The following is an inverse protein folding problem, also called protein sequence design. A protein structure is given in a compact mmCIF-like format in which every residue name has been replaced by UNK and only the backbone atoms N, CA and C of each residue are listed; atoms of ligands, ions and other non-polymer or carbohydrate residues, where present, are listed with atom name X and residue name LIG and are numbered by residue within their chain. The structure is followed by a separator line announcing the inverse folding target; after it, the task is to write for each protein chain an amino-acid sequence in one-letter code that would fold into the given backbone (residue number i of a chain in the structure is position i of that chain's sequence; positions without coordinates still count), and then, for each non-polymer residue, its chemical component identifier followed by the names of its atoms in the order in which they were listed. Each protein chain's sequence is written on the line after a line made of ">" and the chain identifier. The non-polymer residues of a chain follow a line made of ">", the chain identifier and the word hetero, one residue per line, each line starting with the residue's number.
data_IF_533241492260
#
_entry.id   IF_533241492260
#
_cell.length_a   1.000
_cell.length_b   1.000
_cell.length_c   1.000
_cell.angle_alpha   90.00
_cell.angle_beta   90.00
_cell.angle_gamma   90.00
#
_symmetry.space_group_name_H-M   'P 1'
#
loop_
_entity.id
_entity.type
_entity.pdbx_description
1 polymer ?
#
# COMPACT_ATOMS: atom_id res chain seq x y z
N UNK A 1 46.32 27.78 21.64
CA UNK A 1 45.89 27.38 20.25
C UNK A 1 46.35 25.85 19.55
N UNK A 2 45.54 25.19 18.74
CA UNK A 2 45.21 23.38 18.30
C UNK A 2 43.76 22.87 19.15
N UNK A 3 43.13 22.70 19.28
CA UNK A 3 42.59 22.30 18.46
C UNK A 3 41.81 21.00 18.27
N UNK A 4 40.60 21.50 18.51
CA UNK A 4 39.65 20.36 19.12
C UNK A 4 39.29 19.48 18.04
N UNK A 5 39.58 18.49 17.45
CA UNK A 5 39.09 17.70 15.75
C UNK A 5 37.76 17.35 16.35
N UNK A 6 36.48 17.88 15.94
CA UNK A 6 35.29 17.47 16.11
C UNK A 6 35.47 16.41 14.95
N UNK A 7 35.24 15.34 15.20
CA UNK A 7 34.84 14.39 13.99
C UNK A 7 33.59 14.92 13.90
N UNK A 8 33.57 15.08 12.44
CA UNK A 8 31.92 15.29 11.69
C UNK A 8 31.49 13.97 11.37
N UNK A 9 29.78 14.47 12.32
CA UNK A 9 28.69 13.19 12.31
C UNK A 9 29.39 12.63 11.20
N UNK A 10 28.97 10.93 11.05
CA UNK A 10 29.24 10.38 10.20
C UNK A 10 28.15 10.05 8.97
N UNK A 11 26.92 10.81 9.42
CA UNK A 11 26.05 11.65 7.78
C UNK A 11 26.49 12.52 7.24
N UNK A 12 27.48 13.37 7.76
CA UNK A 12 27.68 14.28 6.98
C UNK A 12 29.01 14.00 5.69
N UNK A 13 30.03 12.84 6.68
CA UNK A 13 30.98 12.02 5.96
C UNK A 13 30.44 11.20 4.58
N UNK A 14 29.21 10.88 4.94
CA UNK A 14 28.70 9.60 4.33
C UNK A 14 28.20 10.70 2.41
N UNK A 15 27.53 11.43 3.25
CA UNK A 15 26.77 12.92 2.12
C UNK A 15 27.96 13.65 0.91
N UNK A 16 28.97 13.99 2.11
CA UNK A 16 30.50 14.44 1.35
C UNK A 16 31.06 13.45 -0.25
N UNK A 17 31.25 12.17 0.64
CA UNK A 17 31.27 10.65 -0.41
C UNK A 17 29.81 11.29 -1.37
N UNK A 18 29.71 10.42 -1.15
CA UNK A 18 27.91 10.45 -2.76
C UNK A 18 28.00 11.74 -3.08
N UNK A 19 28.10 13.20 -2.58
CA UNK A 19 28.62 14.44 -3.35
C UNK A 19 29.76 14.16 -4.46
N UNK A 20 30.53 13.64 -4.39
CA UNK A 20 31.45 13.65 -5.00
C UNK A 20 31.45 12.83 -5.93
N UNK A 21 30.30 11.80 -6.65
CA UNK A 21 29.56 11.35 -7.48
C UNK A 21 29.01 11.80 -8.78
N UNK A 22 28.47 13.63 -7.51
CA UNK A 22 27.99 14.51 -9.02
C UNK A 22 28.72 14.53 -10.27
N UNK A 23 28.56 14.76 -11.30
CA UNK A 23 29.21 15.32 -12.40
C UNK A 23 29.46 14.12 -12.93
N UNK A 24 29.74 12.84 -12.46
CA UNK A 24 30.51 11.68 -12.97
C UNK A 24 29.44 10.67 -14.04
N UNK A 25 29.96 10.12 -14.92
CA UNK A 25 29.36 9.29 -16.15
C UNK A 25 27.99 8.12 -15.29
N UNK A 26 26.78 8.08 -15.39
CA UNK A 26 26.22 7.07 -15.09
C UNK A 26 26.40 5.81 -15.94
N UNK A 27 26.38 6.07 -17.20
CA UNK A 27 25.73 5.35 -18.67
C UNK A 27 26.77 6.42 -19.45
N UNK A 28 27.76 5.23 -20.01
CA UNK A 28 29.07 6.05 -20.86
C UNK A 28 28.88 5.14 -22.78
N UNK A 29 28.65 5.47 -23.54
CA UNK A 29 28.40 4.98 -24.87
C UNK A 29 26.87 4.04 -24.78
N UNK A 30 26.23 4.08 -23.80
CA UNK A 30 24.62 3.22 -23.86
C UNK A 30 24.16 3.26 -25.56
N UNK A 31 24.18 1.88 -25.86
CA UNK A 31 23.02 1.32 -27.19
C UNK A 31 21.89 0.77 -26.82
N UNK A 32 20.52 1.12 -27.93
CA UNK A 32 19.29 0.69 -27.75
C UNK A 32 19.84 -0.78 -28.07
N UNK A 33 18.88 -2.04 -27.76
CA UNK A 33 19.11 -3.28 -27.93
C UNK A 33 18.70 -3.31 -29.28
N UNK A 34 17.84 -2.86 -29.59
CA UNK A 34 16.85 -2.80 -30.86
C UNK A 34 16.70 -1.45 -31.73
N UNK A 35 16.61 -1.57 -32.76
CA UNK A 35 16.41 -0.34 -33.31
C UNK A 35 15.10 -0.25 -33.09
N UNK A 36 14.64 1.61 -32.94
CA UNK A 36 13.45 1.96 -33.14
C UNK A 36 12.27 0.76 -34.29
N UNK A 37 11.39 0.03 -33.77
CA UNK A 37 10.75 -0.87 -34.56
C UNK A 37 9.00 -0.77 -34.97
N UNK A 38 8.59 -1.17 -35.19
CA UNK A 38 6.92 -1.22 -35.70
C UNK A 38 6.83 -2.05 -34.52
N UNK A 39 7.32 -3.29 -34.46
CA UNK A 39 6.63 -4.30 -33.66
C UNK A 39 6.22 -3.76 -31.83
N UNK A 40 7.64 -3.57 -31.29
CA UNK A 40 7.35 -3.10 -30.06
C UNK A 40 6.62 -1.43 -29.88
N UNK A 41 6.37 -0.63 -31.15
CA UNK A 41 5.76 0.52 -30.63
C UNK A 41 4.08 -0.24 -30.77
N UNK A 42 4.07 -1.05 -31.81
CA UNK A 42 2.19 -2.02 -31.50
C UNK A 42 1.97 -2.58 -30.30
N UNK A 43 3.00 -2.92 -29.43
CA UNK A 43 3.20 -3.68 -28.51
C UNK A 43 2.81 -3.16 -27.19
N UNK A 44 3.26 -1.58 -27.62
CA UNK A 44 3.48 -0.51 -26.22
C UNK A 44 1.83 0.22 -26.46
N UNK A 45 1.26 0.33 -27.69
CA UNK A 45 0.23 0.85 -27.79
C UNK A 45 -1.28 -0.07 -27.36
N UNK A 46 -0.69 -1.35 -27.59
CA UNK A 46 -2.08 -2.39 -27.23
C UNK A 46 -2.22 -2.15 -25.58
N UNK A 47 -1.10 -2.42 -25.04
CA UNK A 47 -0.65 -2.24 -23.47
C UNK A 47 -1.18 -1.38 -23.01
N UNK A 48 -0.88 0.23 -23.47
CA UNK A 48 -1.71 1.51 -23.26
C UNK A 48 -2.83 1.56 -23.37
N UNK A 49 -3.59 1.31 -24.58
CA UNK A 49 -4.37 1.50 -24.80
C UNK A 49 -4.14 2.67 -25.80
N UNK A 50 -3.42 3.07 -26.35
CA UNK A 50 -3.16 4.09 -27.27
C UNK A 50 -3.43 4.22 -28.43
N UNK A 51 -4.37 4.22 -29.26
CA UNK A 51 -4.81 3.94 -30.90
C UNK A 51 -4.43 5.18 -31.46
N UNK A 52 -3.94 6.15 -31.48
CA UNK A 52 -3.30 7.78 -32.31
C UNK A 52 -2.92 6.32 -33.21
N UNK A 53 -3.42 7.26 -34.64
CA UNK A 53 -2.95 6.58 -35.85
C UNK A 53 -1.45 7.16 -36.17
N UNK A 54 -1.01 7.84 -35.81
CA UNK A 54 0.40 8.38 -35.93
C UNK A 54 1.86 7.30 -35.77
N UNK A 55 0.95 6.23 -34.80
CA UNK A 55 1.64 5.25 -34.64
C UNK A 55 2.09 3.88 -35.35
N UNK A 56 1.20 4.25 -36.34
CA UNK A 56 0.96 2.84 -37.40
C UNK A 56 1.04 3.04 -38.76
N UNK A 57 1.23 2.08 -39.63
CA UNK A 57 1.55 2.70 -40.93
C UNK A 57 3.11 2.74 -41.39
N UNK A 58 3.05 2.65 -42.53
CA UNK A 58 4.75 2.93 -43.28
C UNK A 58 5.67 4.12 -42.87
N UNK A 59 4.54 5.52 -42.34
CA UNK A 59 5.01 6.87 -42.20
C UNK A 59 5.35 7.06 -40.16
N UNK A 60 5.24 5.29 -39.67
CA UNK A 60 4.79 5.56 -38.09
C UNK A 60 5.83 6.36 -37.03
N UNK A 61 5.58 6.73 -36.83
CA UNK A 61 6.61 7.59 -35.03
C UNK A 61 6.70 6.48 -33.79
N UNK A 62 7.17 6.10 -32.95
CA UNK A 62 6.93 6.20 -31.74
C UNK A 62 6.31 6.91 -30.82
N UNK A 63 5.27 6.69 -30.36
CA UNK A 63 4.76 7.15 -29.03
C UNK A 63 5.79 8.45 -27.92
N UNK A 64 5.95 9.21 -27.72
CA UNK A 64 7.34 10.34 -27.45
C UNK A 64 7.66 9.54 -25.84
N UNK A 65 6.60 9.09 -25.52
CA UNK A 65 6.36 8.49 -24.01
C UNK A 65 7.21 7.22 -23.87
N UNK A 66 7.47 6.38 -25.47
CA UNK A 66 8.73 4.99 -25.44
C UNK A 66 9.94 5.88 -25.30
N UNK A 67 10.33 6.99 -25.10
CA UNK A 67 12.02 7.27 -25.56
C UNK A 67 12.95 6.78 -24.33
N UNK A 68 12.10 6.29 -23.59
CA UNK A 68 12.45 5.34 -22.31
C UNK A 68 12.89 3.86 -22.61
N UNK A 69 11.36 3.25 -23.16
CA UNK A 69 11.97 2.12 -23.78
C UNK A 69 13.05 1.39 -24.82
N UNK A 70 13.61 2.30 -25.21
CA UNK A 70 14.35 2.12 -26.25
C UNK A 70 15.95 2.57 -25.42
N UNK A 71 16.13 2.70 -24.04
CA UNK A 71 17.13 2.81 -23.44
C UNK A 71 17.32 1.60 -22.53
N UNK A 72 16.42 1.05 -22.27
CA UNK A 72 15.80 -0.12 -21.17
C UNK A 72 17.29 -1.00 -20.98
N UNK A 73 17.54 -1.82 -20.19
CA UNK A 73 18.69 -2.60 -20.46
C UNK A 73 17.88 -4.14 -19.97
N UNK A 74 16.31 -4.14 -19.98
CA UNK A 74 15.34 -5.06 -19.98
C UNK A 74 15.63 -6.44 -18.76
N UNK A 75 15.31 -7.60 -19.21
CA UNK A 75 15.88 -8.93 -18.00
C UNK A 75 17.71 -8.65 -18.45
N UNK A 76 18.00 -8.47 -19.52
CA UNK A 76 19.62 -9.16 -19.33
C UNK A 76 20.35 -8.05 -18.26
N UNK A 77 19.76 -7.08 -18.05
CA UNK A 77 20.20 -5.79 -17.50
C UNK A 77 21.04 -4.58 -18.08
N UNK A 78 21.44 -3.62 -17.72
CA UNK A 78 21.99 -2.49 -18.37
C UNK A 78 24.40 -2.93 -18.99
N UNK A 79 23.70 -3.16 -20.12
CA UNK A 79 25.55 -3.52 -20.25
C UNK A 79 26.41 -2.50 -20.36
N UNK A 80 25.63 -1.32 -20.14
CA UNK A 80 26.68 0.12 -20.43
C UNK A 80 27.04 0.95 -19.19
N UNK A 81 26.38 0.20 -17.98
CA UNK A 81 26.16 1.18 -16.92
C UNK A 81 27.50 1.30 -16.63
N UNK A 82 28.13 2.67 -16.19
CA UNK A 82 29.31 3.29 -15.47
C UNK A 82 29.63 2.39 -14.33
N UNK A 83 30.88 2.27 -13.68
CA UNK A 83 30.89 1.75 -12.58
C UNK A 83 30.90 2.26 -11.11
N UNK A 84 31.14 4.23 -11.24
CA UNK A 84 30.87 5.43 -10.45
C UNK A 84 29.06 5.07 -10.12
N UNK A 85 28.25 4.66 -11.16
CA UNK A 85 27.30 4.54 -10.62
C UNK A 85 26.76 2.90 -9.73
N UNK A 86 27.33 2.20 -10.00
CA UNK A 86 27.23 1.34 -9.20
C UNK A 86 27.98 1.30 -7.73
N UNK A 87 28.81 1.56 -7.52
CA UNK A 87 29.85 2.67 -6.60
C UNK A 87 29.00 2.70 -5.66
N UNK A 88 28.31 4.04 -6.38
CA UNK A 88 27.44 5.09 -5.72
C UNK A 88 26.02 4.43 -5.09
N UNK A 89 25.50 3.10 -6.10
CA UNK A 89 24.29 2.42 -5.35
C UNK A 89 24.95 1.56 -4.38
N UNK A 90 25.98 0.65 -4.55
CA UNK A 90 26.74 0.02 -3.58
C UNK A 90 26.66 0.93 -2.10
N UNK A 91 27.28 2.21 -2.18
CA UNK A 91 27.54 2.74 -0.88
C UNK A 91 26.42 3.29 -0.08
N UNK A 92 24.96 3.40 -1.11
CA UNK A 92 23.78 4.03 -0.08
C UNK A 92 23.01 2.30 0.09
N UNK A 93 23.87 1.38 -0.56
CA UNK A 93 23.45 0.18 0.17
C UNK A 93 23.92 -0.49 1.54
N UNK A 94 25.31 0.33 1.06
CA UNK A 94 26.08 -0.39 2.61
C UNK A 94 25.61 0.74 3.50
N UNK A 95 25.53 1.76 3.65
CA UNK A 95 24.40 2.73 4.55
C UNK A 95 23.31 1.87 4.72
N UNK A 96 22.65 0.81 4.41
CA UNK A 96 21.44 0.62 4.75
C UNK A 96 20.13 1.01 4.24
N UNK A 97 20.42 1.66 2.97
CA UNK A 97 19.57 2.29 2.07
C UNK A 97 19.61 1.36 0.62
N UNK A 98 18.83 -0.19 0.99
CA UNK A 98 18.36 -1.16 0.62
C UNK A 98 17.73 -0.86 -0.32
N UNK A 99 16.05 0.10 -0.10
CA UNK A 99 14.89 -0.14 -1.15
C UNK A 99 15.55 0.59 -2.15
N UNK A 100 14.61 1.12 -3.38
CA UNK A 100 14.59 1.81 -4.32
C UNK A 100 13.37 2.30 -4.83
N UNK A 101 12.87 3.70 -5.09
CA UNK A 101 11.35 3.75 -5.27
C UNK A 101 11.94 4.93 -6.22
N UNK A 102 11.01 5.18 -7.88
CA UNK A 102 11.20 6.34 -8.94
C UNK A 102 9.88 7.42 -7.87
N UNK A 103 10.87 8.47 -8.22
CA UNK A 103 10.15 9.26 -7.37
C UNK A 103 9.48 10.31 -8.63
N UNK A 104 10.37 10.78 -9.62
CA UNK A 104 9.94 11.71 -10.35
C UNK A 104 10.61 11.28 -12.34
N UNK A 105 9.84 11.65 -13.12
CA UNK A 105 10.82 11.88 -14.38
C UNK A 105 10.23 12.57 -14.95
N UNK A 106 10.92 13.39 -15.73
CA UNK A 106 10.96 14.48 -16.95
C UNK A 106 11.29 14.07 -18.26
N UNK A 107 10.65 14.06 -19.03
CA UNK A 107 11.43 14.25 -20.41
C UNK A 107 10.68 15.40 -21.16
N UNK A 108 12.06 15.55 -22.23
CA UNK A 108 12.00 16.36 -23.48
C UNK A 108 11.99 15.68 -24.32
N UNK A 109 11.27 15.96 -25.97
CA UNK A 109 11.52 15.43 -26.83
C UNK A 109 11.96 16.71 -28.07
N UNK A 110 12.57 16.04 -28.50
CA UNK A 110 13.29 16.95 -29.33
C UNK A 110 12.62 16.76 -30.98
N UNK A 111 12.59 15.65 -30.97
CA UNK A 111 12.33 15.42 -32.18
C UNK A 111 11.16 13.68 -32.30
N UNK A 112 10.72 13.05 -33.02
CA UNK A 112 9.60 11.97 -33.07
C UNK A 112 11.11 11.18 -33.60
N UNK A 113 10.73 9.62 -32.90
CA UNK A 113 11.86 8.50 -33.35
C UNK A 113 10.77 7.53 -34.51
N UNK A 114 11.96 7.33 -35.10
CA UNK A 114 10.65 6.68 -36.67
C UNK A 114 12.09 5.17 -36.55
N UNK A 115 10.85 4.28 -37.07
CA UNK A 115 11.16 2.79 -37.14
C UNK A 115 12.65 2.60 -38.02
N UNK A 116 13.46 2.08 -37.43
CA UNK A 116 14.75 2.06 -38.13
C UNK A 116 16.05 3.02 -37.27
N UNK A 117 15.22 4.15 -36.51
CA UNK A 117 16.50 5.09 -35.82
C UNK A 117 17.14 4.16 -34.36
N UNK A 118 18.66 4.05 -34.89
CA UNK A 118 19.73 3.05 -33.99
C UNK A 118 19.23 4.64 -32.55
N UNK A 119 19.35 3.91 -31.76
CA UNK A 119 19.38 5.27 -29.98
C UNK A 119 20.51 4.70 -29.36
N UNK A 120 21.23 5.50 -29.17
CA UNK A 120 22.60 6.21 -28.51
C UNK A 120 22.42 7.10 -27.14
N UNK A 121 22.57 6.43 -25.97
CA UNK A 121 22.60 7.48 -24.98
C UNK A 121 23.50 7.63 -24.25
N UNK A 122 24.34 8.87 -23.58
CA UNK A 122 24.81 8.75 -22.36
C UNK A 122 24.02 9.65 -21.01
N UNK A 123 24.66 9.04 -19.75
CA UNK A 123 23.60 9.76 -18.82
C UNK A 123 24.92 10.19 -17.48
N UNK A 124 24.48 10.69 -16.90
CA UNK A 124 25.25 11.93 -15.62
C UNK A 124 24.36 11.74 -14.19
N UNK A 125 25.83 10.95 -13.71
CA UNK A 125 24.66 11.49 -12.20
C UNK A 125 24.41 13.02 -11.97
N UNK A 126 23.37 13.77 -12.10
CA UNK A 126 22.98 15.21 -12.05
C UNK A 126 23.58 15.66 -10.63
N UNK A 127 22.61 14.68 -9.55
CA UNK A 127 22.72 15.22 -8.14
C UNK A 127 22.32 14.02 -7.71
N UNK A 128 23.02 14.22 -6.07
CA UNK A 128 22.65 13.27 -5.14
C UNK A 128 22.10 14.20 -3.65
N UNK A 129 20.93 14.36 -3.10
CA UNK A 129 20.02 14.99 -1.80
C UNK A 129 21.15 14.54 -0.95
N UNK A 130 21.06 15.71 0.18
CA UNK A 130 21.06 15.45 1.61
C UNK A 130 20.23 14.01 2.24
N UNK A 131 20.50 13.75 3.50
CA UNK A 131 19.41 12.87 3.71
C UNK A 131 17.56 13.26 3.90
N UNK A 132 17.10 12.81 3.76
CA UNK A 132 15.64 12.59 3.46
C UNK A 132 14.63 11.98 4.28
N UNK A 133 13.56 11.77 5.28
CA UNK A 133 12.77 11.20 5.68
C UNK A 133 11.65 11.31 4.80
N UNK A 134 10.96 10.16 4.70
CA UNK A 134 9.87 9.95 3.64
C UNK A 134 8.89 8.94 4.80
N UNK A 135 7.40 8.85 4.05
CA UNK A 135 6.87 7.63 4.94
C UNK A 135 7.42 6.48 4.38
N UNK A 136 8.16 6.23 3.21
CA UNK A 136 8.21 4.93 2.61
C UNK A 136 9.93 4.41 3.39
N UNK A 137 10.68 5.44 4.07
CA UNK A 137 11.49 5.51 5.15
C UNK A 137 12.70 6.33 4.62
N UNK A 138 14.09 6.32 5.45
CA UNK A 138 14.69 7.40 5.08
C UNK A 138 15.97 7.39 4.16
N UNK A 139 16.41 7.99 3.54
CA UNK A 139 17.16 7.73 2.44
C UNK A 139 17.67 9.38 1.40
N UNK A 140 18.63 8.94 -0.16
CA UNK A 140 18.96 9.41 -0.29
C UNK A 140 18.23 10.22 -1.73
N UNK A 141 17.94 11.20 -2.64
CA UNK A 141 17.64 11.08 -3.75
C UNK A 141 18.79 11.43 -4.28
N UNK A 142 18.37 10.27 -6.17
CA UNK A 142 19.82 10.16 -6.89
C UNK A 142 18.46 10.83 -7.92
N UNK A 143 19.21 11.88 -8.91
CA UNK A 143 18.86 12.15 -10.06
C UNK A 143 19.84 11.94 -11.31
N UNK A 144 19.75 11.65 -12.21
CA UNK A 144 20.30 11.21 -13.45
C UNK A 144 20.10 11.72 -14.62
N UNK A 145 20.40 12.43 -15.04
CA UNK A 145 19.83 12.81 -16.71
C UNK A 145 20.58 12.20 -17.67
N UNK A 146 19.92 11.95 -18.47
CA UNK A 146 20.71 11.74 -20.10
C UNK A 146 20.06 11.74 -21.27
N UNK A 147 20.96 12.14 -22.00
CA UNK A 147 20.81 12.56 -23.16
C UNK A 147 20.91 11.31 -24.62
N UNK A 148 19.50 11.42 -25.08
CA UNK A 148 19.21 10.87 -26.01
C UNK A 148 19.36 11.15 -27.71
N UNK A 149 20.21 10.25 -28.02
CA UNK A 149 20.61 10.23 -29.80
C UNK A 149 19.53 9.04 -30.55
N UNK A 150 19.20 9.98 -31.73
CA UNK A 150 18.95 8.67 -32.84
C UNK A 150 19.49 9.14 -33.99
N UNK A 151 20.43 8.40 -34.72
CA UNK A 151 20.68 8.11 -36.21
C UNK A 151 22.13 9.09 -35.59
N UNK A 152 22.57 9.57 -34.39
CA UNK A 152 23.98 10.52 -34.10
C UNK A 152 22.74 12.02 -34.04
N UNK A 153 21.59 12.12 -33.99
CA UNK A 153 21.00 13.40 -33.60
C UNK A 153 20.20 13.19 -32.20
N UNK A 154 20.45 14.68 -31.66
CA UNK A 154 19.46 15.22 -30.53
C UNK A 154 18.10 14.24 -30.85
N UNK A 155 17.52 13.27 -29.64
CA UNK A 155 16.24 13.07 -29.90
C UNK A 155 15.29 13.67 -28.71
N UNK A 156 15.86 13.72 -27.60
CA UNK A 156 15.38 13.69 -26.14
C UNK A 156 16.62 13.58 -25.34
N UNK A 157 15.85 14.38 -23.92
CA UNK A 157 16.61 14.11 -22.68
C UNK A 157 15.47 13.57 -21.48
N UNK A 158 15.88 12.67 -20.65
CA UNK A 158 15.21 12.18 -19.73
C UNK A 158 16.15 12.27 -18.78
N UNK A 159 15.36 12.82 -17.59
CA UNK A 159 16.16 13.41 -16.25
C UNK A 159 15.11 12.15 -15.30
N UNK A 160 15.47 11.57 -14.54
CA UNK A 160 14.71 10.48 -13.62
C UNK A 160 15.34 10.54 -12.20
N UNK A 161 14.64 11.30 -10.93
CA UNK A 161 15.07 10.70 -9.92
C UNK A 161 14.31 9.49 -9.19
N UNK A 162 15.16 8.92 -8.37
CA UNK A 162 15.16 7.75 -7.42
C UNK A 162 15.49 8.25 -5.85
N UNK A 163 14.42 7.49 -5.15
CA UNK A 163 14.92 7.54 -3.50
C UNK A 163 15.50 6.56 -3.60
N UNK A 164 16.55 6.10 -3.06
CA UNK A 164 17.38 4.73 -2.25
C UNK A 164 16.97 5.34 -1.04
N UNK A 165 16.51 4.36 -0.19
CA UNK A 165 16.25 4.22 1.29
C UNK A 165 16.05 2.91 2.16
N UNK A 166 15.80 3.44 3.44
CA UNK A 166 16.16 2.35 4.42
C UNK A 166 14.29 2.31 4.66
N UNK A 167 14.23 1.05 4.22
CA UNK A 167 12.40 0.99 4.33
C UNK A 167 12.14 1.44 6.16
N UNK A 168 11.09 1.64 5.91
CA UNK A 168 10.75 2.33 7.31
C UNK A 168 10.16 0.70 8.40
N UNK A 169 10.42 0.51 9.16
CA UNK A 169 10.30 -0.76 9.62
C UNK A 169 8.68 -0.05 9.82
N UNK A 170 7.62 -1.15 8.83
CA UNK A 170 5.71 -1.49 9.29
C UNK A 170 5.84 -2.04 10.43
N UNK A 171 5.35 -1.51 11.68
CA UNK A 171 5.20 -2.59 13.15
C UNK A 171 3.69 -2.93 12.43
N UNK A 172 3.70 -4.57 12.74
CA UNK A 172 2.84 -5.44 12.83
C UNK A 172 1.64 -4.69 12.61
N UNK A 173 0.87 -4.37 12.44
CA UNK A 173 -0.89 -3.81 12.68
C UNK A 173 -1.17 -4.97 14.63
N UNK A 174 -1.19 -4.58 15.37
CA UNK A 174 -1.22 -4.67 16.39
C UNK A 174 -2.56 -5.44 16.22
N UNK A 175 -2.10 -7.51 17.07
CA UNK A 175 -3.08 -8.21 17.11
C UNK A 175 -4.63 -7.50 17.49
N UNK A 176 -6.28 -8.06 16.71
CA UNK A 176 -7.16 -7.22 17.48
C UNK A 176 -6.98 -8.23 18.84
N UNK A 177 -7.82 -7.70 20.37
CA UNK A 177 -8.15 -8.29 21.37
C UNK A 177 -8.87 -9.68 21.49
N UNK A 178 -8.14 -10.88 22.19
CA UNK A 178 -8.64 -11.87 21.84
C UNK A 178 -10.32 -11.66 23.13
N UNK A 179 -10.75 -12.77 22.85
CA UNK A 179 -12.29 -12.54 23.96
C UNK A 179 -11.27 -13.40 24.91
N UNK A 180 -12.20 -13.03 26.39
CA UNK A 180 -12.18 -13.88 27.14
C UNK A 180 -12.87 -14.98 27.33
N UNK A 181 -12.45 -16.20 26.87
CA UNK A 181 -13.79 -17.31 27.06
C UNK A 181 -13.72 -18.30 28.47
N UNK A 182 -15.11 -18.36 28.96
CA UNK A 182 -14.60 -19.02 30.44
C UNK A 182 -16.38 -19.81 30.52
N UNK A 183 -16.34 -20.69 30.87
CA UNK A 183 -17.23 -22.03 30.56
C UNK A 183 -18.86 -21.45 30.37
N UNK A 184 -19.47 -19.81 30.84
CA UNK A 184 -20.76 -19.43 30.66
C UNK A 184 -20.93 -18.78 29.01
N UNK A 185 -19.98 -18.12 28.43
CA UNK A 185 -19.82 -17.42 27.22
C UNK A 185 -19.27 -18.94 25.91
N UNK A 186 -18.40 -20.09 26.11
CA UNK A 186 -18.03 -21.09 25.36
C UNK A 186 -18.88 -21.02 24.63
N UNK A 187 -20.20 -21.47 24.90
CA UNK A 187 -21.51 -21.96 23.65
C UNK A 187 -21.62 -20.32 22.99
N UNK A 188 -21.53 -19.52 23.31
CA UNK A 188 -22.19 -18.23 22.28
C UNK A 188 -20.40 -18.24 21.14
N UNK A 189 -19.15 -18.62 21.47
CA UNK A 189 -17.90 -18.25 20.88
C UNK A 189 -18.12 -19.81 19.51
N UNK A 190 -18.49 -20.99 20.16
CA UNK A 190 -18.62 -21.93 19.45
C UNK A 190 -19.59 -21.81 18.17
N UNK A 191 -20.41 -21.09 18.70
CA UNK A 191 -21.87 -20.84 18.25
C UNK A 191 -21.12 -19.98 16.45
N UNK A 192 -20.28 -19.03 17.24
CA UNK A 192 -19.73 -18.11 16.31
C UNK A 192 -18.38 -18.27 15.37
N UNK A 193 -17.87 -19.80 15.88
CA UNK A 193 -16.92 -20.33 15.27
C UNK A 193 -17.56 -21.35 13.98
N UNK A 194 -18.81 -21.95 14.17
CA UNK A 194 -19.80 -22.46 13.09
C UNK A 194 -20.73 -21.42 12.26
N UNK A 195 -20.52 -19.77 12.33
CA UNK A 195 -21.20 -19.06 11.29
C UNK A 195 -22.68 -18.92 12.23
N UNK A 196 -22.51 -19.18 13.68
CA UNK A 196 -24.11 -19.22 13.83
C UNK A 196 -24.32 -18.29 15.26
N UNK A 197 -25.16 -17.15 14.83
CA UNK A 197 -25.28 -16.33 16.70
C UNK A 197 -26.09 -16.53 17.38
N UNK A 198 -25.97 -17.78 18.45
CA UNK A 198 -26.71 -17.91 19.28
C UNK A 198 -26.93 -17.05 20.30
N UNK A 199 -28.08 -16.90 20.82
CA UNK A 199 -29.28 -16.43 21.89
C UNK A 199 -29.49 -17.19 22.70
N UNK A 200 -29.09 -17.19 24.18
CA UNK A 200 -29.46 -17.76 25.31
C UNK A 200 -30.96 -17.69 25.22
N UNK A 201 -31.42 -18.52 25.66
CA UNK A 201 -33.27 -18.47 25.96
C UNK A 201 -33.70 -19.66 27.17
N UNK A 202 -34.28 -19.20 28.32
CA UNK A 202 -34.48 -19.58 29.40
C UNK A 202 -35.55 -20.68 29.22
N UNK A 203 -35.52 -22.06 30.07
CA UNK A 203 -36.13 -23.20 29.75
C UNK A 203 -37.63 -22.91 30.39
N UNK A 204 -37.35 -22.30 31.57
CA UNK A 204 -38.48 -21.74 32.07
C UNK A 204 -40.01 -21.12 31.91
N UNK A 205 -38.97 -19.99 31.45
CA UNK A 205 -39.77 -18.75 31.44
C UNK A 205 -39.76 -18.47 29.60
N UNK A 206 -38.99 -19.10 28.97
CA UNK A 206 -38.77 -18.51 27.45
C UNK A 206 -38.28 -17.33 27.27
N UNK A 207 -37.79 -16.47 28.32
CA UNK A 207 -36.82 -14.72 28.15
C UNK A 207 -35.69 -15.11 27.48
N UNK A 208 -35.53 -14.53 25.90
CA UNK A 208 -33.82 -14.17 25.80
C UNK A 208 -32.93 -13.51 26.25
N UNK A 209 -31.79 -13.53 26.05
CA UNK A 209 -30.73 -13.11 27.16
C UNK A 209 -29.53 -13.04 26.31
N UNK A 210 -28.76 -11.41 26.42
CA UNK A 210 -27.79 -11.23 26.15
C UNK A 210 -27.24 -10.42 26.86
N UNK A 211 -25.57 -10.64 27.33
CA UNK A 211 -24.62 -11.13 27.15
C UNK A 211 -25.26 -12.59 27.76
N UNK A 212 -24.41 -14.05 27.87
CA UNK A 212 -24.56 -15.59 28.01
C UNK A 212 -24.30 -15.17 29.74
N UNK A 213 -25.30 -15.66 30.28
CA UNK A 213 -24.87 -15.68 31.70
C UNK A 213 -25.77 -16.86 32.45
N UNK A 214 -25.14 -17.46 33.85
CA UNK A 214 -25.50 -19.10 34.05
C UNK A 214 -26.70 -19.15 34.75
N UNK A 215 -27.77 -18.02 34.54
CA UNK A 215 -29.27 -18.15 35.69
C UNK A 215 -30.05 -17.20 34.83
N UNK A 216 -31.46 -17.18 34.86
CA UNK A 216 -32.09 -16.31 34.61
C UNK A 216 -32.49 -15.00 35.06
N UNK A 217 -31.96 -13.70 34.78
CA UNK A 217 -32.48 -12.59 35.92
C UNK A 217 -33.90 -12.54 35.89
N UNK A 218 -34.78 -13.22 35.34
CA UNK A 218 -36.72 -13.01 35.19
C UNK A 218 -36.94 -14.19 36.62
N UNK A 219 -36.75 -15.45 36.32
CA UNK A 219 -37.01 -16.66 36.85
C UNK A 219 -36.23 -16.87 37.70
N UNK A 220 -35.02 -16.68 37.73
CA UNK A 220 -33.64 -17.53 38.61
C UNK A 220 -33.23 -18.90 38.28
N UNK A 221 -34.03 -19.38 37.10
CA UNK A 221 -33.57 -21.19 36.50
C UNK A 221 -32.17 -20.88 36.00
N UNK A 222 -31.44 -21.96 36.37
CA UNK A 222 -30.50 -22.29 36.03
C UNK A 222 -30.51 -22.81 34.64
N UNK A 223 -31.64 -23.71 34.35
CA UNK A 223 -31.54 -24.44 32.72
C UNK A 223 -32.15 -23.68 31.52
N UNK A 224 -31.33 -23.69 30.44
CA UNK A 224 -31.66 -22.93 29.37
C UNK A 224 -30.86 -23.93 28.16
N UNK A 225 -31.72 -23.33 26.66
CA UNK A 225 -31.41 -23.94 25.65
C UNK A 225 -30.66 -22.35 24.67
N UNK A 226 -30.65 -22.77 23.72
CA UNK A 226 -30.36 -21.92 22.34
C UNK A 226 -31.13 -21.69 21.30
N UNK A 227 -31.76 -20.04 20.91
CA UNK A 227 -31.91 -19.89 19.70
C UNK A 227 -31.00 -19.05 18.91
N UNK A 228 -30.85 -19.83 17.54
CA UNK A 228 -30.16 -18.97 16.58
C UNK A 228 -30.67 -17.37 16.13
N UNK A 229 -30.45 -16.55 16.31
CA UNK A 229 -30.52 -15.09 16.03
C UNK A 229 -30.93 -15.32 13.94
N UNK A 230 -31.92 -13.99 13.72
CA UNK A 230 -32.27 -14.60 12.10
C UNK A 230 -31.23 -13.74 11.52
N UNK A 231 -30.60 -12.78 12.24
CA UNK A 231 -29.20 -11.58 11.91
C UNK A 231 -29.59 -10.45 11.46
N UNK A 232 -31.00 -10.07 11.63
CA UNK A 232 -31.51 -8.70 11.40
C UNK A 232 -31.63 -7.92 12.67
N UNK A 233 -30.91 -6.52 12.68
CA UNK A 233 -31.02 -6.08 13.75
C UNK A 233 -30.75 -4.13 13.04
N UNK A 234 -31.20 -3.77 14.08
CA UNK A 234 -31.33 -1.91 14.02
C UNK A 234 -29.80 -1.49 15.02
N UNK A 235 -29.67 -0.58 14.86
CA UNK A 235 -28.27 0.49 15.21
C UNK A 235 -30.06 1.26 16.33
N UNK A 236 -29.33 0.55 17.76
CA UNK A 236 -30.02 1.27 18.66
C UNK A 236 -29.42 2.69 19.82
N UNK A 237 -27.70 2.47 19.58
CA UNK A 237 -26.72 3.27 19.74
C UNK A 237 -25.23 3.45 19.23
N UNK A 238 -24.66 4.40 19.01
CA UNK A 238 -23.29 4.13 18.90
C UNK A 238 -22.30 5.21 19.15
N UNK A 239 -21.11 4.96 18.95
CA UNK A 239 -19.82 5.87 19.35
C UNK A 239 -18.93 5.75 18.55
N UNK A 240 -18.44 6.80 17.96
CA UNK A 240 -17.21 6.54 17.13
C UNK A 240 -15.73 6.96 17.67
N UNK A 241 -15.06 6.19 17.31
CA UNK A 241 -13.50 6.40 18.36
C UNK A 241 -12.24 7.18 17.22
N UNK A 242 -12.27 8.25 18.12
CA UNK A 242 -10.99 9.32 17.26
C UNK A 242 -10.24 8.92 17.72
N UNK A 243 -10.14 9.42 19.52
CA UNK A 243 -8.59 9.25 20.12
C UNK A 243 -8.35 8.92 21.56
N UNK A 244 -7.91 8.13 22.03
CA UNK A 244 -6.33 7.76 21.53
C UNK A 244 -6.67 6.69 20.09
N UNK A 245 -5.66 6.71 19.15
CA UNK A 245 -5.75 5.29 18.32
C UNK A 245 -5.53 4.73 19.30
N UNK A 246 -6.56 3.04 19.21
CA UNK A 246 -6.00 1.96 19.33
C UNK A 246 -5.12 0.93 18.27
N UNK A 247 -3.92 0.45 18.58
CA UNK A 247 -3.02 -0.42 17.94
C UNK A 247 -3.86 -1.21 16.84
N UNK A 248 -4.53 -1.88 17.68
CA UNK A 248 -5.71 -2.92 16.89
C UNK A 248 -6.38 -2.19 15.68
N UNK A 249 -6.91 -0.88 15.59
CA UNK A 249 -8.01 -0.14 14.96
C UNK A 249 -7.43 0.36 13.87
N UNK A 250 -8.18 0.83 13.12
CA UNK A 250 -7.63 1.81 12.19
C UNK A 250 -8.51 2.84 12.69
N UNK A 251 -8.37 4.42 13.04
CA UNK A 251 -9.46 5.41 13.73
C UNK A 251 -9.51 6.15 12.27
N UNK A 252 -10.77 6.80 12.65
CA UNK A 252 -12.34 6.94 13.50
C UNK A 252 -12.74 5.54 12.82
N UNK A 253 -13.43 4.74 14.08
CA UNK A 253 -14.50 3.70 13.51
C UNK A 253 -15.68 3.18 14.61
N UNK A 254 -16.25 3.03 13.69
CA UNK A 254 -17.60 2.88 14.95
C UNK A 254 -17.71 1.81 15.28
N UNK A 255 -18.20 1.82 17.01
CA UNK A 255 -18.94 0.86 17.93
C UNK A 255 -20.24 1.28 18.14
N UNK A 256 -21.02 0.16 17.72
CA UNK A 256 -22.91 0.43 17.90
C UNK A 256 -23.06 -1.14 19.01
N UNK A 257 -24.07 -0.65 19.54
CA UNK A 257 -24.91 -0.83 20.35
C UNK A 257 -26.32 -1.11 19.43
N UNK A 258 -26.44 -2.51 19.16
CA UNK A 258 -27.30 -3.14 17.87
C UNK A 258 -28.29 -3.90 18.73
N UNK A 259 -29.32 -3.70 18.36
CA UNK A 259 -30.85 -4.41 18.49
C UNK A 259 -31.24 -5.43 18.03
N UNK A 260 -31.23 -6.68 17.85
CA UNK A 260 -31.74 -7.44 17.43
C UNK A 260 -33.12 -7.67 16.89
N UNK A 261 -33.45 -8.47 16.43
CA UNK A 261 -34.98 -8.77 15.84
C UNK A 261 -35.55 -9.44 16.97
N UNK A 262 -34.95 -10.40 18.02
CA UNK A 262 -35.01 -11.00 19.18
C UNK A 262 -35.34 -10.28 20.27
N UNK A 263 -34.77 -9.31 20.02
CA UNK A 263 -34.99 -8.21 21.32
C UNK A 263 -34.27 -7.97 22.57
N UNK A 264 -33.17 -9.05 21.52
CA UNK A 264 -31.30 -8.63 22.67
C UNK A 264 -31.08 -7.45 22.35
N UNK A 265 -29.96 -7.00 23.04
CA UNK A 265 -29.01 -5.91 22.31
C UNK A 265 -27.69 -6.20 22.74
N UNK A 266 -26.58 -6.20 21.65
CA UNK A 266 -25.48 -6.38 21.33
C UNK A 266 -24.29 -5.56 20.89
N UNK A 267 -23.27 -5.50 21.67
CA UNK A 267 -22.11 -4.65 21.26
C UNK A 267 -21.12 -5.34 20.21
N UNK A 268 -21.52 -4.41 18.81
CA UNK A 268 -20.27 -5.09 17.56
C UNK A 268 -19.97 -3.58 16.82
N UNK A 269 -19.32 -3.89 16.02
CA UNK A 269 -18.81 -3.04 14.79
C UNK A 269 -19.82 -3.01 13.59
N UNK A 270 -19.70 -1.60 13.10
CA UNK A 270 -20.54 -1.61 11.98
C UNK A 270 -19.49 -1.69 10.77
N UNK A 271 -20.10 -2.55 9.02
CA UNK A 271 -19.10 -2.59 9.17
C UNK A 271 -19.60 -2.39 7.39
N UNK A 272 -19.55 -1.98 6.19
CA UNK A 272 -19.78 -1.70 5.14
C UNK A 272 -20.65 -0.05 4.82
N UNK A 273 -19.96 0.66 5.59
CA UNK A 273 -20.61 1.82 5.67
C UNK A 273 -19.49 2.69 6.40
N UNK A 274 -19.01 4.13 5.79
CA UNK A 274 -18.14 4.92 6.83
C UNK A 274 -18.71 5.52 7.98
N UNK A 275 -17.94 5.22 8.65
CA UNK A 275 -18.05 5.59 10.42
C UNK A 275 -19.09 6.90 10.60
N UNK A 276 -18.71 8.19 9.68
CA UNK A 276 -19.69 9.09 10.10
C UNK A 276 -20.99 9.57 9.12
N UNK A 277 -21.58 8.22 8.57
CA UNK A 277 -22.95 7.46 7.99
C UNK A 277 -23.51 6.78 9.19
N UNK A 278 -23.17 6.13 9.99
CA UNK A 278 -23.47 4.98 11.34
C UNK A 278 -24.38 6.24 11.83
N UNK A 279 -26.07 5.96 11.88
CA UNK A 279 -26.93 6.48 12.56
C UNK A 279 -28.06 5.14 13.14
N UNK A 280 -28.36 6.19 14.25
CA UNK A 280 -29.18 5.33 15.46
C UNK A 280 -30.53 4.95 14.33
N UNK A 281 -31.27 3.98 14.97
CA UNK A 281 -32.26 3.20 13.66
C UNK A 281 -31.90 2.93 12.30
N UNK A 282 -30.27 2.91 11.82
CA UNK A 282 -30.18 2.34 10.59
C UNK A 282 -30.37 0.69 10.49
N UNK A 283 -30.98 0.18 9.75
CA UNK A 283 -31.10 -1.82 9.63
C UNK A 283 -29.60 -1.86 9.22
N UNK A 284 -28.97 -2.89 9.95
CA UNK A 284 -28.08 -3.46 10.01
C UNK A 284 -28.29 -5.68 9.68
N UNK A 285 -26.93 -5.54 8.82
CA UNK A 285 -27.26 -7.31 9.02
C UNK A 285 -25.89 -8.00 9.34
N UNK A 286 -25.89 -9.61 10.18
CA UNK A 286 -25.06 -9.79 10.85
C UNK A 286 -24.38 -10.37 9.29
N UNK A 287 -23.27 -10.38 9.87
CA UNK A 287 -21.87 -11.03 9.05
C UNK A 287 -20.81 -11.39 9.85
N UNK A 288 -20.20 -12.38 9.65
CA UNK A 288 -18.51 -13.47 10.48
C UNK A 288 -17.23 -12.73 9.71
N UNK A 289 -16.67 -11.85 10.43
CA UNK A 289 -15.45 -11.19 10.29
C UNK A 289 -14.36 -11.75 10.71
N UNK A 290 -13.47 -12.23 9.92
CA UNK A 290 -12.39 -13.12 10.00
C UNK A 290 -11.21 -12.15 10.06
N UNK A 291 -10.67 -11.97 10.84
CA UNK A 291 -10.28 -10.81 11.51
C UNK A 291 -8.42 -11.39 11.24
N UNK A 292 -8.21 -13.03 12.02
CA UNK A 292 -6.77 -13.40 11.69
C UNK A 292 -7.46 -14.87 11.81
N UNK A 293 -6.49 -15.85 11.62
CA UNK A 293 -6.07 -16.93 11.20
C UNK A 293 -6.69 -17.65 12.23
N UNK A 294 -7.08 -17.75 13.42
CA UNK A 294 -7.94 -17.96 14.88
C UNK A 294 -9.08 -17.33 15.39
N UNK A 295 -9.43 -15.82 14.86
CA UNK A 295 -10.38 -15.36 15.70
C UNK A 295 -11.35 -14.25 14.30
N UNK A 296 -12.53 -15.14 14.51
CA UNK A 296 -13.98 -15.00 13.74
C UNK A 296 -14.63 -13.83 14.69
N UNK A 297 -15.12 -12.98 14.30
CA UNK A 297 -16.23 -11.60 15.43
C UNK A 297 -17.23 -11.74 14.49
N UNK A 298 -18.57 -11.58 15.33
CA UNK A 298 -19.85 -11.21 14.70
C UNK A 298 -19.72 -9.66 14.33
N UNK A 299 -19.84 -9.12 13.40
CA UNK A 299 -20.28 -8.05 12.97
C UNK A 299 -21.14 -7.62 12.43
N UNK A 300 -21.72 -6.58 12.44
CA UNK A 300 -22.97 -6.15 11.33
C UNK A 300 -22.56 -5.10 10.42
N UNK A 301 -23.11 -5.13 9.19
CA UNK A 301 -22.90 -4.34 8.09
C UNK A 301 -23.94 -3.36 7.77
N UNK A 302 -23.88 -2.15 7.70
CA UNK A 302 -24.65 -1.08 6.64
C UNK A 302 -25.03 -1.74 5.65
N UNK A 303 -26.68 -1.67 5.90
CA UNK A 303 -26.33 -1.69 4.29
C UNK A 303 -26.93 -0.23 3.53
N UNK A 304 -26.16 0.09 2.40
CA UNK A 304 -25.47 1.14 1.75
C UNK A 304 -27.14 1.80 1.37
N UNK A 305 -28.32 2.73 1.93
CA UNK A 305 -28.86 3.26 1.34
C UNK A 305 -29.01 3.40 -0.24
N UNK A 306 -29.60 3.45 -1.11
CA UNK A 306 -29.86 4.00 -2.39
C UNK A 306 -30.22 5.44 -2.24
#
# INVERSE_FOLDING_TARGET
>A
MTGADRAEPEADRLLARLKAFEGLPAVTGGRGKDPVNAVMIRHWCEAMGDTNPAYTGPDAVAPPTMLQAWTMGGLSGHGGRSEAYDELLALLDAAGCTSVVATDCEQEYLRPLRPGDTVTFDAVIESVSPRKTTRLGTGHFVTTRMDVLAGGEPAGTHRFRILKYAPARTEPKAARPRPVINRDNAGFWEGVRQHRLLIQRCDGCGTPRFPWLPGCNACASLEWDTVQACGEATVFSHVVMHHPPFPAFDPPYAVALVELAEGVRMITNITGVPHDRVRIGMPVRLEFLRVDEDLELPVFRGGSEA
#
